data_IF_988865444657
#
_entry.id   IF_988865444657
#
_cell.length_a   1.000
_cell.length_b   1.000
_cell.length_c   1.000
_cell.angle_alpha   90.00
_cell.angle_beta   90.00
_cell.angle_gamma   90.00
#
_symmetry.space_group_name_H-M   'P 1'
#
loop_
_entity.id
_entity.type
_entity.pdbx_description
1 polymer ?
#
# COMPACT_ATOMS: atom_id res chain seq x y z
N UNK A 1 -17.74 -6.87 -9.46
CA UNK A 1 -17.23 -7.94 -9.14
C UNK A 1 -16.23 -8.28 -8.33
N UNK A 2 -16.08 -9.11 -7.42
CA UNK A 2 -14.78 -9.54 -6.33
C UNK A 2 -14.91 -10.60 -6.41
N UNK A 3 -13.58 -11.18 -5.90
CA UNK A 3 -13.23 -12.83 -5.65
C UNK A 3 -12.21 -13.21 -5.29
N UNK A 4 -11.71 -13.96 -4.28
CA UNK A 4 -11.06 -14.39 -3.41
C UNK A 4 -10.46 -16.23 -3.51
N UNK A 5 -9.08 -16.61 -3.72
CA UNK A 5 -9.40 -17.54 -2.98
C UNK A 5 -9.93 -18.01 -1.98
N UNK A 6 -9.90 -19.31 -1.57
CA UNK A 6 -9.95 -19.67 0.03
C UNK A 6 -9.44 -21.11 0.56
N UNK A 7 -9.22 -21.39 1.37
CA UNK A 7 -8.16 -22.15 2.11
C UNK A 7 -8.76 -23.48 1.88
N UNK A 8 -9.33 -23.95 1.06
CA UNK A 8 -10.15 -25.33 0.47
C UNK A 8 -9.66 -25.41 -0.52
N UNK A 9 -8.83 -24.24 -1.25
CA UNK A 9 -8.00 -24.20 -3.00
C UNK A 9 -9.40 -23.91 -3.93
N UNK A 10 -10.63 -23.29 -3.00
CA UNK A 10 -12.04 -23.27 -3.76
C UNK A 10 -11.56 -21.16 -4.22
N UNK A 11 -12.66 -20.84 -4.28
CA UNK A 11 -13.13 -19.71 -4.56
C UNK A 11 -14.47 -19.09 -4.32
N UNK A 12 -14.28 -17.75 -3.18
CA UNK A 12 -15.64 -17.20 -2.94
C UNK A 12 -15.61 -16.01 -4.03
N UNK A 13 -16.97 -15.32 -4.08
CA UNK A 13 -17.43 -14.22 -5.31
C UNK A 13 -18.60 -13.41 -4.90
N UNK A 14 -18.07 -11.99 -4.87
CA UNK A 14 -19.21 -10.96 -4.66
C UNK A 14 -19.36 -10.35 -5.97
N UNK A 15 -20.73 -10.32 -6.31
CA UNK A 15 -21.27 -9.43 -7.36
C UNK A 15 -22.50 -9.47 -7.37
N UNK A 16 -22.70 -8.73 -9.31
CA UNK A 16 -24.00 -8.39 -9.86
C UNK A 16 -24.30 -9.75 -10.51
N UNK A 17 -25.42 -10.49 -10.58
CA UNK A 17 -26.19 -11.82 -11.51
C UNK A 17 -27.20 -11.47 -11.94
N UNK A 18 -27.46 -11.50 -13.30
CA UNK A 18 -28.87 -11.55 -13.41
C UNK A 18 -29.88 -12.75 -13.37
N UNK A 19 -30.58 -13.35 -13.42
CA UNK A 19 -31.96 -12.02 -13.81
C UNK A 19 -32.75 -11.64 -12.24
N UNK A 20 -31.55 -11.69 -11.26
CA UNK A 20 -32.79 -11.38 -10.42
C UNK A 20 -32.39 -10.32 -9.87
N UNK A 21 -31.31 -9.49 -9.95
CA UNK A 21 -31.07 -8.16 -9.32
C UNK A 21 -30.56 -7.99 -7.99
N UNK A 22 -30.69 -9.46 -7.31
CA UNK A 22 -29.88 -9.82 -5.87
C UNK A 22 -28.15 -9.53 -6.20
N UNK A 23 -27.74 -8.96 -5.54
CA UNK A 23 -26.28 -8.56 -5.52
C UNK A 23 -26.04 -10.11 -4.52
N UNK A 24 -24.93 -11.00 -4.83
CA UNK A 24 -25.19 -12.34 -4.35
C UNK A 24 -23.72 -12.86 -3.98
N UNK A 25 -23.25 -13.95 -2.73
CA UNK A 25 -21.82 -14.45 -2.63
C UNK A 25 -21.87 -16.10 -2.81
N UNK A 26 -21.34 -16.20 -4.14
CA UNK A 26 -21.30 -17.51 -4.41
C UNK A 26 -20.18 -18.23 -4.25
N UNK A 27 -20.17 -19.24 -3.97
CA UNK A 27 -18.45 -20.32 -3.35
C UNK A 27 -18.48 -21.57 -4.45
N UNK A 28 -17.20 -21.41 -4.50
CA UNK A 28 -17.16 -22.58 -5.44
C UNK A 28 -16.15 -23.29 -5.33
N UNK A 29 -16.08 -24.74 -5.71
CA UNK A 29 -14.89 -25.72 -5.12
C UNK A 29 -13.82 -25.35 -6.28
N UNK A 30 -12.63 -26.32 -6.53
CA UNK A 30 -11.36 -25.33 -6.93
C UNK A 30 -11.79 -25.91 -8.57
N UNK A 31 -12.46 -26.72 -9.03
CA UNK A 31 -13.26 -27.02 -10.29
C UNK A 31 -14.01 -25.94 -10.93
N UNK A 32 -14.78 -25.02 -10.21
CA UNK A 32 -14.77 -24.22 -10.83
C UNK A 32 -16.79 -24.30 -10.28
N UNK A 33 -17.00 -26.03 -10.15
CA UNK A 33 -18.60 -25.79 -9.53
C UNK A 33 -19.05 -24.96 -8.20
N UNK A 34 -20.27 -24.44 -8.38
CA UNK A 34 -20.89 -23.78 -7.35
C UNK A 34 -21.14 -24.77 -6.26
N UNK A 35 -20.68 -24.04 -5.22
CA UNK A 35 -21.22 -24.85 -3.93
C UNK A 35 -22.61 -24.65 -3.02
N UNK A 36 -22.73 -23.24 -2.89
CA UNK A 36 -23.90 -22.78 -2.68
C UNK A 36 -23.65 -21.02 -2.69
N UNK A 37 -24.77 -20.58 -3.27
CA UNK A 37 -25.21 -19.11 -2.94
C UNK A 37 -25.62 -18.52 -1.75
N UNK A 38 -25.73 -17.18 -1.28
CA UNK A 38 -25.94 -16.26 -0.18
C UNK A 38 -26.45 -15.10 -0.77
N UNK A 39 -27.31 -14.35 -0.24
CA UNK A 39 -27.87 -12.72 -0.42
C UNK A 39 -27.74 -12.64 1.42
N UNK A 40 -26.36 -11.13 0.83
CA UNK A 40 -26.43 -10.62 1.98
C UNK A 40 -27.18 -9.25 2.36
N UNK A 41 -28.23 -8.35 0.91
CA UNK A 41 -28.36 -7.52 0.85
C UNK A 41 -29.04 -7.22 -0.46
N UNK A 42 -28.84 -6.06 -1.04
CA UNK A 42 -29.49 -5.29 -2.13
C UNK A 42 -28.48 -4.86 -2.31
N UNK A 43 -27.33 -5.00 -2.34
CA UNK A 43 -26.03 -3.79 -2.42
C UNK A 43 -24.67 -4.63 -2.32
N UNK A 44 -23.71 -3.80 -3.67
CA UNK A 44 -23.04 -4.02 -4.57
C UNK A 44 -21.45 -4.55 -3.46
N UNK A 45 -21.57 -5.47 -2.98
CA UNK A 45 -20.33 -5.87 -2.55
C UNK A 45 -18.79 -5.24 -3.20
N UNK A 46 -18.51 -4.11 -2.99
CA UNK A 46 -17.16 -3.29 -3.35
C UNK A 46 -16.11 -4.96 -3.03
N UNK A 47 -15.75 -5.10 -2.53
CA UNK A 47 -14.87 -6.58 -2.08
C UNK A 47 -14.95 -7.64 -1.04
N UNK A 48 -14.38 -8.48 -1.39
CA UNK A 48 -14.37 -9.44 -0.53
C UNK A 48 -13.03 -10.53 -0.48
N UNK A 49 -12.61 -10.58 1.32
CA UNK A 49 -11.24 -11.19 1.48
C UNK A 49 -11.78 -12.69 2.57
N UNK A 50 -10.93 -13.82 1.85
CA UNK A 50 -10.96 -14.80 2.71
C UNK A 50 -10.17 -14.85 4.19
N UNK A 51 -10.88 -15.34 5.22
CA UNK A 51 -10.19 -15.10 6.02
C UNK A 51 -9.48 -16.27 7.01
N UNK A 52 -8.49 -15.78 7.48
CA UNK A 52 -7.62 -17.13 8.23
C UNK A 52 -8.26 -18.40 9.36
N UNK A 53 -9.86 -17.77 9.38
CA UNK A 53 -10.46 -19.00 10.54
C UNK A 53 -11.18 -19.54 8.96
N UNK A 54 -10.89 -19.87 7.72
CA UNK A 54 -11.79 -20.26 6.76
C UNK A 54 -13.47 -19.68 6.30
N UNK A 55 -13.20 -18.88 7.21
CA UNK A 55 -14.57 -17.61 6.51
C UNK A 55 -14.26 -17.02 5.36
N UNK A 56 -14.85 -15.50 5.38
CA UNK A 56 -14.97 -14.73 4.87
C UNK A 56 -15.15 -13.28 4.96
N UNK A 57 -14.41 -11.81 4.48
CA UNK A 57 -14.92 -10.68 5.40
C UNK A 57 -15.95 -9.81 4.14
N UNK A 58 -16.66 -9.24 3.88
CA UNK A 58 -16.88 -8.39 2.69
C UNK A 58 -17.36 -7.14 3.21
N UNK A 59 -17.03 -6.12 2.22
CA UNK A 59 -17.80 -4.91 2.08
C UNK A 59 -18.23 -4.27 1.32
N UNK A 60 -19.47 -3.78 1.56
CA UNK A 60 -21.08 -3.30 1.05
C UNK A 60 -21.18 -2.28 1.11
N UNK A 61 -21.51 -0.84 -0.22
CA UNK A 61 -22.10 0.44 0.35
C UNK A 61 -23.66 0.14 -0.21
N UNK A 62 -24.39 1.05 0.63
CA UNK A 62 -25.96 1.05 0.30
C UNK A 62 -26.26 2.26 -0.40
N UNK A 63 -27.38 2.29 -0.53
CA UNK A 63 -27.62 3.61 -1.16
C UNK A 63 -28.20 5.18 -0.16
N UNK A 64 -27.41 4.77 1.08
CA UNK A 64 -27.52 6.52 2.17
C UNK A 64 -25.66 6.42 2.34
N UNK A 65 -25.03 5.88 1.55
CA UNK A 65 -23.46 5.81 1.33
C UNK A 65 -23.04 5.33 2.63
N UNK A 66 -23.56 4.24 3.65
CA UNK A 66 -23.57 3.80 4.54
C UNK A 66 -22.50 2.36 4.45
N UNK A 67 -21.16 2.15 4.55
CA UNK A 67 -20.32 1.09 4.40
C UNK A 67 -20.87 -0.11 5.38
N UNK A 68 -20.78 -1.30 5.21
CA UNK A 68 -21.31 -2.10 5.79
C UNK A 68 -20.40 -2.95 5.68
N UNK A 69 -19.58 -3.58 6.84
CA UNK A 69 -18.83 -4.59 6.39
C UNK A 69 -19.33 -6.00 7.25
N UNK A 70 -19.28 -7.21 6.49
CA UNK A 70 -19.73 -8.43 7.36
C UNK A 70 -18.42 -9.12 7.39
N UNK A 71 -18.71 -9.39 8.26
CA UNK A 71 -17.90 -11.46 8.32
C UNK A 71 -19.18 -12.13 8.33
N UNK A 72 -18.52 -13.64 7.58
CA UNK A 72 -19.34 -14.67 7.38
C UNK A 72 -18.55 -15.99 8.01
N UNK A 73 -19.05 -17.31 8.20
CA UNK A 73 -17.97 -18.28 7.49
C UNK A 73 -17.89 -18.94 6.82
N UNK A 74 -17.78 -20.06 6.26
CA UNK A 74 -17.48 -20.73 5.16
C UNK A 74 -18.43 -21.18 4.92
N UNK A 75 -19.51 -21.48 5.42
CA UNK A 75 -21.25 -21.60 5.03
C UNK A 75 -21.87 -20.59 4.48
N UNK A 76 -21.31 -19.14 4.67
CA UNK A 76 -21.99 -18.36 4.62
C UNK A 76 -22.99 -17.73 5.45
N UNK A 77 -22.62 -17.75 6.68
CA UNK A 77 -23.51 -17.32 7.72
C UNK A 77 -22.57 -16.39 8.29
N UNK A 78 -23.46 -15.36 8.56
CA UNK A 78 -22.93 -14.42 9.30
C UNK A 78 -22.54 -14.32 10.64
N UNK A 79 -21.32 -13.97 10.89
CA UNK A 79 -21.01 -13.94 12.67
C UNK A 79 -21.14 -12.38 12.43
N UNK A 80 -20.31 -11.23 12.25
CA UNK A 80 -20.76 -10.16 12.65
C UNK A 80 -20.91 -9.33 11.75
N UNK A 81 -21.48 -7.62 11.76
CA UNK A 81 -22.12 -6.79 10.95
C UNK A 81 -21.70 -5.79 11.64
N UNK A 82 -20.94 -4.66 10.89
CA UNK A 82 -20.74 -3.36 11.41
C UNK A 82 -20.85 -2.68 10.56
N UNK A 83 -21.38 -1.37 10.64
CA UNK A 83 -22.18 0.10 9.91
C UNK A 83 -20.99 1.27 9.93
N UNK A 84 -20.46 1.73 9.13
CA UNK A 84 -19.96 3.14 9.33
C UNK A 84 -20.89 4.02 8.03
N UNK A 85 -20.47 5.48 8.17
CA UNK A 85 -20.78 6.50 7.54
C UNK A 85 -19.71 7.44 7.25
N UNK A 86 -19.65 7.91 6.35
CA UNK A 86 -19.05 9.29 5.92
C UNK A 86 -17.52 9.22 4.95
N UNK A 87 -17.42 7.41 4.89
CA UNK A 87 -16.38 7.56 3.98
C UNK A 87 -16.74 6.31 2.69
N UNK A 88 -15.78 5.95 1.87
CA UNK A 88 -16.32 5.00 0.60
C UNK A 88 -15.25 3.94 1.25
N UNK A 89 -15.07 2.53 0.88
CA UNK A 89 -14.03 1.56 0.94
C UNK A 89 -14.23 0.82 -0.64
N UNK A 90 -13.23 0.41 -1.18
CA UNK A 90 -12.88 0.34 -2.34
C UNK A 90 -12.78 -1.33 -2.70
N UNK A 91 -11.44 -1.52 -1.22
CA UNK A 91 -10.86 -2.82 -0.88
C UNK A 91 -10.32 -3.11 0.27
N UNK A 92 -10.87 -4.53 0.71
CA UNK A 92 -10.55 -5.11 2.34
C UNK A 92 -9.77 -5.87 2.13
N UNK A 93 -8.98 -6.14 3.39
CA UNK A 93 -8.01 -6.94 3.29
C UNK A 93 -7.89 -7.98 4.91
N UNK A 94 -7.42 -9.04 5.11
CA UNK A 94 -6.87 -9.42 6.70
C UNK A 94 -5.55 -9.81 6.80
N UNK A 95 -4.87 -8.67 7.86
CA UNK A 95 -3.61 -9.24 8.08
C UNK A 95 -2.92 -9.82 8.57
N UNK A 96 -1.86 -9.91 8.85
CA UNK A 96 -1.36 -11.47 9.48
C UNK A 96 -1.79 -11.73 10.71
N UNK A 97 -2.28 -10.22 11.44
CA UNK A 97 -2.55 -10.80 12.79
C UNK A 97 -3.98 -10.99 12.84
N UNK A 98 -4.94 -10.96 11.88
CA UNK A 98 -6.14 -11.26 11.70
C UNK A 98 -7.34 -10.24 12.00
N UNK A 99 -6.15 -8.82 12.00
CA UNK A 99 -7.00 -7.59 11.79
C UNK A 99 -7.45 -7.34 10.25
N UNK A 100 -8.58 -6.65 9.97
CA UNK A 100 -8.87 -6.20 8.79
C UNK A 100 -8.49 -4.46 9.01
N UNK A 101 -7.91 -4.60 7.34
CA UNK A 101 -7.86 -3.36 6.22
C UNK A 101 -8.25 -2.97 5.27
N UNK A 102 -8.85 -1.81 5.62
CA UNK A 102 -9.44 -1.30 4.39
C UNK A 102 -8.90 0.18 4.05
N UNK A 103 -8.92 0.22 2.18
CA UNK A 103 -8.82 1.69 1.84
C UNK A 103 -10.18 1.85 1.16
N UNK A 104 -9.93 3.31 0.59
CA UNK A 104 -10.84 3.90 0.00
C UNK A 104 -10.75 5.10 -0.02
N UNK A 105 -11.92 6.18 0.10
CA UNK A 105 -11.54 7.51 0.24
C UNK A 105 -12.46 8.02 1.43
N UNK A 106 -11.93 9.50 1.89
CA UNK A 106 -12.69 10.50 3.13
C UNK A 106 -12.37 11.62 2.79
N UNK A 107 -13.20 12.65 2.65
CA UNK A 107 -13.02 14.17 2.27
C UNK A 107 -12.14 14.44 1.10
N UNK A 108 -12.28 13.56 0.16
CA UNK A 108 -11.27 13.92 -1.15
C UNK A 108 -10.01 13.38 -0.79
N UNK A 109 -9.37 12.64 0.30
CA UNK A 109 -8.20 12.51 0.84
C UNK A 109 -8.47 10.78 0.49
N UNK A 110 -7.20 9.87 -0.08
CA UNK A 110 -6.79 8.54 0.34
C UNK A 110 -7.10 8.16 1.57
N UNK A 111 -7.68 6.94 2.05
CA UNK A 111 -8.37 6.90 3.30
C UNK A 111 -7.90 5.09 3.58
N UNK A 112 -7.21 5.25 5.09
CA UNK A 112 -7.11 3.73 5.01
C UNK A 112 -7.92 3.99 6.73
N UNK A 113 -8.58 2.87 6.66
CA UNK A 113 -9.05 2.24 7.86
C UNK A 113 -8.51 0.93 9.16
N UNK A 114 -8.27 0.64 9.97
CA UNK A 114 -7.82 -1.07 10.88
C UNK A 114 -8.95 -1.00 11.49
N UNK A 115 -9.37 -2.35 11.01
CA UNK A 115 -10.47 -2.36 12.35
C UNK A 115 -9.91 -3.82 12.74
N UNK A 116 -9.71 -4.40 14.69
CA UNK A 116 -9.65 -5.18 15.25
C UNK A 116 -10.48 -6.62 14.52
N UNK A 117 -10.23 -7.77 14.83
CA UNK A 117 -10.56 -9.24 14.64
C UNK A 117 -12.34 -9.75 14.86
N UNK A 118 -12.78 -8.21 15.43
CA UNK A 118 -14.17 -8.24 15.78
C UNK A 118 -15.17 -7.10 14.90
N UNK A 119 -13.92 -6.61 14.67
CA UNK A 119 -14.50 -5.41 13.80
C UNK A 119 -14.69 -3.82 14.04
N UNK A 120 -14.29 -3.75 15.10
CA UNK A 120 -13.75 -2.40 15.97
C UNK A 120 -13.08 -1.46 15.62
N UNK A 121 -13.28 -0.78 15.73
CA UNK A 121 -12.26 0.68 14.79
C UNK A 121 -10.99 0.57 15.73
N UNK A 122 -9.75 0.46 15.56
CA UNK A 122 -8.39 0.34 15.91
C UNK A 122 -7.95 2.07 15.58
N UNK A 123 -7.85 2.33 14.51
CA UNK A 123 -7.63 3.63 13.92
C UNK A 123 -7.71 3.99 12.12
N UNK A 124 -7.68 4.97 12.54
CA UNK A 124 -8.14 5.38 10.62
C UNK A 124 -6.94 6.67 10.24
N UNK A 125 -6.81 6.97 9.11
CA UNK A 125 -5.64 8.12 8.36
C UNK A 125 -6.14 8.09 7.03
N UNK A 126 -5.97 9.68 6.95
CA UNK A 126 -6.21 9.97 5.79
C UNK A 126 -4.36 10.67 4.68
N UNK A 127 -5.10 10.51 3.55
CA UNK A 127 -3.47 10.82 3.02
C UNK A 127 -3.99 11.56 1.61
N UNK A 128 -3.48 12.46 1.18
CA UNK A 128 -4.12 13.44 0.32
C UNK A 128 -3.57 15.07 0.14
N UNK A 129 -3.82 15.70 -0.48
CA UNK A 129 -3.13 17.25 -0.76
C UNK A 129 -4.54 18.37 -1.10
N UNK A 130 -4.77 18.77 -1.92
CA UNK A 130 -5.34 19.88 -2.35
C UNK A 130 -6.58 19.42 -3.55
N UNK A 131 -6.38 18.40 -3.88
CA UNK A 131 -6.79 17.59 -4.77
C UNK A 131 -7.88 16.62 -4.95
N UNK A 132 -8.69 15.75 -5.42
CA UNK A 132 -8.85 14.60 -4.72
C UNK A 132 -7.64 13.55 -5.11
N UNK A 133 -7.74 12.44 -4.27
CA UNK A 133 -7.73 10.77 -3.73
C UNK A 133 -8.16 9.93 -3.79
N UNK A 134 -8.19 8.77 -3.89
CA UNK A 134 -8.62 7.51 -3.60
C UNK A 134 -7.44 6.30 -3.31
N UNK A 135 -7.75 5.21 -2.40
CA UNK A 135 -6.92 4.09 -2.75
C UNK A 135 -8.10 3.13 -3.61
N UNK A 136 -7.79 2.69 -4.43
CA UNK A 136 -8.48 1.34 -4.83
C UNK A 136 -8.27 -0.13 -4.39
N UNK A 137 -6.96 -0.11 -3.93
CA UNK A 137 -6.37 -1.69 -3.16
C UNK A 137 -5.36 -1.56 -2.09
N UNK A 138 -5.21 -2.07 -1.67
CA UNK A 138 -4.73 -2.46 -0.24
C UNK A 138 -3.80 -3.31 -0.07
N UNK A 139 -2.94 -4.00 1.17
CA UNK A 139 -1.85 -4.84 0.98
C UNK A 139 -1.07 -4.65 2.39
N UNK A 140 -0.95 -6.07 2.91
CA UNK A 140 0.40 -5.91 3.93
C UNK A 140 1.63 -6.05 3.50
N UNK A 141 2.32 -5.29 4.00
CA UNK A 141 3.70 -5.33 3.48
C UNK A 141 4.93 -6.41 4.47
N UNK A 142 5.50 -7.14 3.61
CA UNK A 142 6.48 -8.06 4.86
C UNK A 142 6.66 -7.52 6.32
N UNK A 143 7.06 -6.28 6.32
CA UNK A 143 7.90 -5.84 7.43
C UNK A 143 6.64 -5.35 8.23
N UNK A 144 5.14 -5.50 8.10
CA UNK A 144 4.25 -5.07 8.86
C UNK A 144 3.61 -3.92 8.29
N UNK A 145 4.19 -3.25 8.21
CA UNK A 145 3.13 -1.95 7.12
C UNK A 145 2.38 -1.92 5.72
N UNK A 146 1.68 -1.34 5.54
CA UNK A 146 0.96 -1.02 4.21
C UNK A 146 1.54 -0.32 3.00
N UNK A 147 0.84 -1.21 1.84
CA UNK A 147 1.01 -0.26 0.69
C UNK A 147 -0.46 -0.14 0.12
N UNK A 148 -1.08 0.68 -0.12
CA UNK A 148 -2.17 1.07 -0.83
C UNK A 148 -2.04 1.92 -2.23
N UNK A 149 -2.75 1.72 -3.17
CA UNK A 149 -2.11 2.27 -4.49
C UNK A 149 -3.68 2.55 -4.98
N UNK A 150 -3.46 3.67 -5.83
CA UNK A 150 -4.67 4.55 -6.14
C UNK A 150 -4.54 5.64 -7.26
N UNK A 151 -5.34 6.51 -7.09
CA UNK A 151 -5.33 8.14 -8.24
C UNK A 151 -5.27 9.00 -7.18
N UNK A 152 -4.03 10.45 -7.62
CA UNK A 152 -4.20 11.42 -6.90
C UNK A 152 -4.83 12.83 -7.98
N UNK A 153 -5.25 14.09 -7.44
CA UNK A 153 -5.04 15.31 -8.63
C UNK A 153 -4.29 16.13 -7.62
N UNK A 154 -3.75 15.97 -6.72
CA UNK A 154 -3.04 16.54 -5.93
C UNK A 154 -1.61 16.86 -6.27
N UNK A 155 -1.09 15.52 -7.16
CA UNK A 155 0.53 15.01 -7.28
C UNK A 155 0.20 15.05 -8.98
N UNK A 156 1.67 15.51 -9.09
CA UNK A 156 1.88 15.25 -10.66
C UNK A 156 1.76 16.15 -11.72
N UNK A 157 1.15 16.02 -12.92
CA UNK A 157 1.56 16.85 -13.39
C UNK A 157 -0.20 17.52 -14.32
N UNK A 158 -1.16 16.94 -13.98
CA UNK A 158 -2.42 17.59 -14.16
C UNK A 158 -3.36 16.69 -14.42
N UNK A 159 -4.81 16.35 -14.13
CA UNK A 159 -5.73 15.06 -14.77
C UNK A 159 -5.49 14.29 -12.98
N UNK A 160 -5.85 13.09 -13.42
CA UNK A 160 -5.58 12.09 -12.57
C UNK A 160 -4.20 11.18 -12.82
N UNK A 161 -3.74 11.33 -12.01
CA UNK A 161 -2.15 10.62 -11.58
C UNK A 161 -2.00 9.27 -10.90
N UNK A 162 -1.42 8.11 -11.08
CA UNK A 162 -1.00 7.05 -10.01
C UNK A 162 -0.51 7.65 -8.76
N UNK A 163 -1.06 7.08 -7.93
CA UNK A 163 -0.91 7.64 -6.10
C UNK A 163 -0.76 5.85 -5.41
N UNK A 164 0.77 6.02 -4.94
CA UNK A 164 1.01 4.99 -4.45
C UNK A 164 1.59 5.49 -2.77
N UNK A 165 0.77 5.24 -1.60
CA UNK A 165 1.27 4.87 -0.52
C UNK A 165 1.61 3.94 0.51
N UNK A 166 2.91 4.15 0.81
CA UNK A 166 3.25 3.19 1.77
C UNK A 166 3.53 3.27 3.26
N UNK A 167 3.11 3.08 4.21
CA UNK A 167 3.47 3.24 5.65
C UNK A 167 3.36 2.18 6.63
N UNK A 168 4.09 2.77 7.91
CA UNK A 168 3.98 1.79 8.63
C UNK A 168 2.86 0.57 9.44
N UNK A 169 3.15 -0.13 10.64
CA UNK A 169 2.12 -0.94 11.22
C UNK A 169 1.30 0.27 11.71
N UNK A 170 1.84 1.32 11.88
CA UNK A 170 0.38 2.35 12.92
C UNK A 170 -0.11 3.17 11.64
N UNK A 171 0.36 3.22 10.53
CA UNK A 171 -0.52 3.86 9.04
C UNK A 171 0.40 5.33 9.09
N UNK A 172 1.25 5.39 9.64
CA UNK A 172 1.90 6.54 9.43
C UNK A 172 3.02 6.39 8.00
N UNK A 173 3.06 7.47 7.02
CA UNK A 173 3.90 7.35 5.97
C UNK A 173 5.34 7.77 6.16
N UNK A 174 6.01 6.30 5.60
CA UNK A 174 7.08 6.59 5.70
C UNK A 174 7.85 7.33 4.81
N UNK A 175 8.63 8.52 5.01
CA UNK A 175 8.88 9.99 3.89
C UNK A 175 9.66 9.65 2.90
N UNK A 176 8.90 9.12 1.89
CA UNK A 176 9.57 9.65 0.32
C UNK A 176 8.42 9.91 0.01
N UNK A 177 8.51 11.26 -0.51
CA UNK A 177 7.31 11.87 -1.46
C UNK A 177 7.82 12.33 -2.62
N UNK A 178 7.98 11.37 -3.67
CA UNK A 178 8.50 11.59 -5.08
C UNK A 178 7.69 13.04 -5.51
N UNK A 179 8.35 13.86 -5.61
CA UNK A 179 7.51 15.18 -6.29
C UNK A 179 7.95 15.44 -8.16
N UNK A 180 7.61 14.25 -8.26
CA UNK A 180 7.96 14.10 -10.34
C UNK A 180 7.20 15.70 -11.00
N UNK A 181 7.89 16.44 -10.51
CA UNK A 181 7.81 17.60 -11.71
C UNK A 181 8.61 17.54 -12.80
N UNK A 182 8.47 16.65 -14.02
CA UNK A 182 8.87 16.37 -14.77
C UNK A 182 10.65 16.05 -14.92
N UNK A 183 10.67 15.16 -15.61
CA UNK A 183 12.47 14.81 -16.00
C UNK A 183 13.12 15.80 -16.53
N UNK A 184 13.62 16.89 -15.73
CA UNK A 184 14.68 17.73 -15.96
C UNK A 184 15.73 16.62 -15.86
N UNK A 185 16.44 16.58 -16.78
CA UNK A 185 18.26 15.95 -16.45
C UNK A 185 19.10 16.74 -15.44
N UNK A 186 18.83 15.83 -13.82
CA UNK A 186 19.46 16.54 -13.15
C UNK A 186 21.15 15.50 -13.24
N UNK A 187 21.59 16.86 -13.68
CA UNK A 187 23.54 16.11 -13.76
C UNK A 187 24.19 15.46 -12.71
N UNK A 188 23.16 15.02 -11.45
CA UNK A 188 24.25 15.02 -10.18
C UNK A 188 23.59 13.19 -10.35
N UNK A 189 23.05 12.56 -11.02
CA UNK A 189 22.86 11.08 -10.74
C UNK A 189 23.63 10.57 -9.90
N UNK A 190 23.54 9.58 -8.65
CA UNK A 190 24.26 8.63 -8.24
C UNK A 190 24.47 7.46 -8.95
N UNK A 191 25.59 7.47 -9.71
CA UNK A 191 26.17 6.21 -10.05
C UNK A 191 26.38 4.92 -9.54
N UNK A 192 25.94 3.87 -10.00
CA UNK A 192 25.60 2.65 -9.38
C UNK A 192 26.68 1.16 -10.12
N UNK A 193 27.76 0.98 -9.56
CA UNK A 193 28.26 0.31 -10.08
C UNK A 193 28.24 -1.44 -9.10
N UNK A 194 27.76 -2.67 -9.82
CA UNK A 194 27.76 -3.97 -9.51
C UNK A 194 28.60 -4.60 -9.42
N UNK A 195 29.18 -5.12 -8.32
CA UNK A 195 30.30 -6.24 -8.40
C UNK A 195 30.40 -7.22 -8.48
N UNK A 196 31.07 -7.92 -9.03
CA UNK A 196 30.70 -9.26 -8.70
C UNK A 196 30.84 -10.29 -7.85
N UNK A 197 30.96 -9.81 -6.55
CA UNK A 197 30.71 -10.28 -5.11
C UNK A 197 29.67 -10.16 -4.88
N UNK A 198 28.48 -9.66 -5.56
CA UNK A 198 27.30 -9.22 -5.16
C UNK A 198 26.95 -7.97 -4.12
N UNK A 199 28.11 -6.77 -4.00
CA UNK A 199 28.41 -5.85 -3.53
C UNK A 199 27.79 -4.77 -4.98
N UNK A 200 27.37 -3.73 -4.22
CA UNK A 200 27.78 -2.43 -4.98
C UNK A 200 28.47 -0.83 -4.65
N UNK A 201 28.77 -0.12 -5.40
CA UNK A 201 29.19 0.68 -5.10
C UNK A 201 28.55 1.91 -5.33
N UNK A 202 27.96 2.57 -4.62
CA UNK A 202 27.48 4.32 -5.03
C UNK A 202 28.21 5.23 -5.17
N UNK A 203 28.71 6.00 -6.32
CA UNK A 203 28.93 7.10 -6.48
C UNK A 203 28.35 8.06 -6.44
N UNK A 204 29.15 9.18 -6.16
CA UNK A 204 28.44 10.92 -6.41
C UNK A 204 29.13 12.31 -6.85
N UNK A 205 28.91 12.48 -7.37
CA UNK A 205 29.45 14.67 -6.98
C UNK A 205 28.29 15.42 -6.25
N UNK A 206 29.16 15.96 -5.19
CA UNK A 206 28.36 17.06 -4.73
C UNK A 206 29.67 18.10 -4.23
N UNK A 207 29.08 18.94 -5.22
CA UNK A 207 29.45 20.81 -4.58
C UNK A 207 29.35 21.16 -3.06
N UNK A 208 29.97 20.62 -2.39
CA UNK A 208 30.12 21.22 -0.71
C UNK A 208 31.25 21.32 0.08
N UNK A 209 31.49 22.11 0.61
CA UNK A 209 32.26 22.54 1.57
C UNK A 209 32.00 21.74 3.53
N UNK A 210 31.09 21.24 2.93
CA UNK A 210 30.70 20.55 4.59
C UNK A 210 30.90 19.21 4.33
N UNK A 211 30.87 18.30 5.66
CA UNK A 211 30.45 16.90 6.14
C UNK A 211 29.04 16.54 5.58
N UNK A 212 28.98 15.42 5.21
CA UNK A 212 27.47 14.98 4.68
C UNK A 212 27.13 13.70 5.59
N UNK A 213 25.71 13.69 5.80
CA UNK A 213 25.24 12.44 6.04
C UNK A 213 24.58 11.63 5.13
N UNK A 214 25.02 10.15 4.73
CA UNK A 214 24.49 9.52 3.97
C UNK A 214 23.29 8.52 4.35
N UNK A 215 21.95 8.63 4.18
CA UNK A 215 21.34 7.72 4.35
C UNK A 215 20.70 6.60 3.85
N UNK A 216 20.64 5.56 3.91
CA UNK A 216 19.91 4.60 3.20
C UNK A 216 18.84 3.87 3.25
N UNK A 217 17.59 3.79 2.70
CA UNK A 217 16.54 3.49 3.35
C UNK A 217 16.10 2.43 2.45
N UNK A 218 15.44 1.03 3.06
CA UNK A 218 14.91 -0.36 2.29
C UNK A 218 13.53 0.29 1.48
N UNK A 219 12.39 -0.29 1.04
CA UNK A 219 11.38 -0.06 0.80
C UNK A 219 10.37 0.29 2.01
N UNK A 220 10.55 0.03 3.20
CA UNK A 220 9.88 0.29 4.62
C UNK A 220 10.37 1.62 4.96
N UNK A 221 11.33 2.88 4.20
CA UNK A 221 11.60 3.56 4.83
C UNK A 221 12.52 3.54 6.02
N UNK A 222 13.46 2.21 6.51
CA UNK A 222 13.69 1.74 8.05
C UNK A 222 15.26 2.17 7.16
N UNK A 223 16.10 2.96 8.04
CA UNK A 223 17.37 3.16 7.31
C UNK A 223 18.21 1.83 8.33
N UNK A 224 18.58 1.44 6.98
CA UNK A 224 19.56 0.24 6.81
C UNK A 224 21.22 0.44 6.49
N UNK A 225 21.40 1.57 6.61
CA UNK A 225 22.76 2.32 6.39
C UNK A 225 22.39 3.93 6.52
N UNK A 226 23.75 4.22 7.91
CA UNK A 226 23.73 5.94 7.54
C UNK A 226 25.27 5.73 8.32
N UNK A 227 25.91 6.50 6.77
CA UNK A 227 27.24 6.98 6.95
C UNK A 227 27.85 8.75 7.06
N UNK A 228 28.29 9.34 7.96
CA UNK A 228 28.90 10.57 7.80
C UNK A 228 30.15 10.50 7.33
N UNK A 229 30.12 11.47 5.78
CA UNK A 229 31.36 11.25 5.04
C UNK A 229 31.77 12.67 5.38
N UNK A 230 33.78 12.81 5.24
CA UNK A 230 33.73 14.43 5.12
C UNK A 230 33.68 14.18 3.77
N UNK A 231 33.83 15.83 3.94
CA UNK A 231 33.95 16.78 2.79
C UNK A 231 35.11 16.26 2.13
N UNK A 232 35.13 16.25 0.68
CA UNK A 232 36.09 15.93 -0.09
C UNK A 232 36.62 17.23 -0.78
N UNK A 233 37.23 17.65 -1.53
CA UNK A 233 38.39 18.90 -2.30
C UNK A 233 38.16 18.78 -4.06
N UNK A 234 37.67 17.29 -3.90
CA UNK A 234 37.19 16.47 -5.47
C UNK A 234 36.01 16.92 -5.58
N UNK A 235 35.06 16.81 -4.76
CA UNK A 235 33.24 16.66 -5.04
C UNK A 235 32.87 15.46 -5.09
N UNK A 236 34.02 14.32 -5.48
CA UNK A 236 33.55 12.89 -5.00
C UNK A 236 33.29 12.40 -3.97
N UNK A 237 32.18 11.36 -4.12
CA UNK A 237 32.13 10.58 -3.24
C UNK A 237 31.82 9.47 -3.60
N UNK A 238 32.09 7.79 -2.99
CA UNK A 238 32.29 6.57 -3.46
C UNK A 238 31.91 5.88 -1.93
N UNK A 239 31.33 4.71 -1.93
CA UNK A 239 30.52 4.15 -0.63
C UNK A 239 30.10 2.82 -1.59
N UNK A 240 30.70 1.83 -0.51
CA UNK A 240 30.66 0.77 -0.76
C UNK A 240 29.64 0.31 -0.08
N UNK A 241 28.57 -0.63 -0.60
CA UNK A 241 27.39 -1.56 0.23
C UNK A 241 27.56 -3.40 0.03
N UNK A 242 27.35 -3.71 0.81
CA UNK A 242 27.80 -4.70 1.59
C UNK A 242 26.82 -5.33 1.72
N UNK A 243 26.57 -6.78 1.35
CA UNK A 243 25.06 -7.97 1.35
C UNK A 243 23.65 -7.26 1.51
N UNK A 244 23.72 -6.44 0.61
CA UNK A 244 22.08 -6.04 -0.10
C UNK A 244 21.68 -6.76 -0.65
N UNK A 245 20.15 -7.11 -0.06
CA UNK A 245 19.39 -7.66 -1.26
C UNK A 245 19.28 -7.38 -2.23
N UNK A 246 18.75 -8.12 -3.53
CA UNK A 246 18.30 -7.22 -4.64
C UNK A 246 16.77 -6.76 -4.38
N UNK A 247 16.59 -5.75 -4.51
CA UNK A 247 15.94 -4.81 -4.42
C UNK A 247 15.62 -3.12 -4.64
N UNK A 248 14.80 -2.45 -4.47
CA UNK A 248 14.85 -0.86 -4.58
C UNK A 248 15.10 -0.12 -3.28
N UNK A 249 16.11 0.65 -3.54
CA UNK A 249 16.48 1.47 -2.08
C UNK A 249 16.24 2.83 -2.33
N UNK A 250 15.71 3.47 -1.32
CA UNK A 250 15.91 5.32 -1.46
C UNK A 250 17.11 5.58 -0.44
N UNK A 251 18.00 6.57 -0.95
CA UNK A 251 18.78 7.28 -0.11
C UNK A 251 18.75 8.87 0.24
N UNK A 252 19.15 9.46 0.84
CA UNK A 252 19.29 10.78 1.70
C UNK A 252 20.66 11.24 1.54
N UNK A 253 20.98 12.39 0.86
CA UNK A 253 22.69 13.49 1.31
C UNK A 253 21.76 14.92 1.83
N UNK A 254 22.28 14.44 3.29
CA UNK A 254 22.11 16.09 4.15
C UNK A 254 23.32 16.20 4.53
N UNK A 255 23.11 17.76 4.78
CA UNK A 255 24.29 18.55 5.46
C UNK A 255 23.26 19.99 5.96
N UNK A 256 23.60 20.97 6.71
CA UNK A 256 23.34 22.40 6.66
C UNK A 256 22.77 23.02 5.71
N UNK A 257 23.04 22.69 4.51
CA UNK A 257 22.64 23.02 3.20
C UNK A 257 22.34 22.63 2.18
N UNK A 258 22.57 21.50 2.05
CA UNK A 258 22.24 20.49 1.30
C UNK A 258 20.76 19.49 1.45
N UNK A 259 20.03 19.06 0.98
CA UNK A 259 19.51 18.04 1.25
C UNK A 259 18.90 17.44 -0.29
N UNK A 260 18.85 16.11 -0.09
CA UNK A 260 19.09 15.26 -1.81
C UNK A 260 18.52 14.39 -1.36
N UNK A 261 17.35 13.78 -2.34
CA UNK A 261 17.23 12.46 -2.06
C UNK A 261 16.75 11.64 -3.23
N UNK A 262 16.71 10.48 -3.35
CA UNK A 262 16.72 9.23 -4.63
C UNK A 262 16.14 7.82 -4.68
N UNK A 263 16.81 7.53 -5.15
CA UNK A 263 16.10 5.82 -5.30
C UNK A 263 17.49 5.59 -6.16
N UNK A 264 17.49 3.58 -5.71
CA UNK A 264 18.24 3.17 -6.48
C UNK A 264 18.01 1.93 -6.51
N UNK A 265 18.17 0.95 -7.48
CA UNK A 265 17.88 -0.30 -7.34
C UNK A 265 19.26 -1.55 -7.06
N UNK A 266 18.97 -2.41 -6.76
CA UNK A 266 20.23 -4.14 -6.86
C UNK A 266 19.40 -4.59 -7.25
N UNK A 267 20.31 -5.47 -8.37
CA UNK A 267 19.72 -6.90 -9.08
C UNK A 267 20.94 -7.59 -8.65
#
# INVERSE_FOLDING_TARGET
MCADTTYDSGFIAGGWFEPHYYKTVIKFNKNGDSLWTKYYGFYIVTDICSTSDSGFVLVYTDHYDTVTILKADIAGDSVWSKRFVGFDITSIEQNTYGDYLLAGSYNNDGFLLKLDNTGDSLWSRTYGGSGNEAFNDIEQTPDGGYIMVGYTHSYGSGGADVYVVKTDSLGNTLGVEENISSPTYNPNQIAIEYLSSGNAIVSFVLDTDKDIDFSIYDLSGRIINNQQLRYSTDNFYSIELLDYQPGIYFYSIKNSDISRFGKFSIY
#
